data_IF_047770220144
#
_entry.id   IF_047770220144
#
_cell.length_a   1.000
_cell.length_b   1.000
_cell.length_c   1.000
_cell.angle_alpha   90.00
_cell.angle_beta   90.00
_cell.angle_gamma   90.00
#
_symmetry.space_group_name_H-M   'P 1'
#
loop_
_entity.id
_entity.type
_entity.pdbx_description
1 polymer ?
#
# COMPACT_ATOMS: atom_id res chain seq x y z
N UNK A 1 -15.15 14.52 -1.09
CA UNK A 1 -13.81 15.09 -1.27
C UNK A 1 -13.21 15.17 -2.76
N UNK A 2 -12.40 16.39 -3.18
CA UNK A 2 -12.09 15.76 -4.70
C UNK A 2 -10.76 14.93 -4.51
N UNK A 3 -10.91 13.68 -5.19
CA UNK A 3 -9.90 12.64 -5.31
C UNK A 3 -8.85 12.72 -5.88
N UNK A 4 -7.72 13.88 -5.51
CA UNK A 4 -6.74 14.15 -5.86
C UNK A 4 -5.50 13.78 -5.86
N UNK A 5 -5.80 12.09 -5.66
CA UNK A 5 -4.27 11.15 -6.16
C UNK A 5 -3.50 11.08 -7.03
N UNK A 6 -2.26 11.79 -7.45
CA UNK A 6 -1.40 12.14 -8.77
C UNK A 6 -1.06 10.64 -9.73
N UNK A 7 -1.19 10.88 -10.74
CA UNK A 7 -0.69 9.39 -11.21
C UNK A 7 0.32 9.90 -11.88
N UNK A 8 1.29 8.57 -12.35
CA UNK A 8 2.79 8.21 -12.36
C UNK A 8 3.38 7.82 -11.27
N UNK A 9 4.63 7.92 -11.38
CA UNK A 9 5.36 6.96 -10.59
C UNK A 9 6.07 7.75 -9.12
N UNK A 10 5.91 7.24 -8.41
CA UNK A 10 6.22 7.27 -6.97
C UNK A 10 6.88 6.57 -5.99
N UNK A 11 7.52 6.88 -5.15
CA UNK A 11 7.72 5.44 -3.42
C UNK A 11 6.01 5.71 -2.96
N UNK A 12 5.90 4.67 -2.29
CA UNK A 12 5.04 4.56 -1.42
C UNK A 12 5.32 4.05 0.37
N UNK A 13 5.42 5.16 1.11
CA UNK A 13 5.84 4.51 2.62
C UNK A 13 4.68 4.67 3.23
N UNK A 14 5.01 3.91 4.74
CA UNK A 14 3.69 3.36 6.07
C UNK A 14 3.88 4.44 6.57
N UNK A 15 3.33 4.79 7.19
CA UNK A 15 2.72 5.83 8.28
C UNK A 15 3.28 4.90 9.69
N UNK A 16 3.75 3.59 9.82
CA UNK A 16 4.42 2.79 11.08
C UNK A 16 5.71 3.24 11.21
N UNK A 17 5.72 3.07 12.20
CA UNK A 17 7.22 3.34 13.01
C UNK A 17 8.39 2.73 12.15
N UNK A 18 9.06 3.67 12.35
CA UNK A 18 10.19 3.82 10.89
C UNK A 18 10.17 4.35 9.69
N UNK A 19 8.85 4.35 9.27
CA UNK A 19 8.21 4.89 8.19
C UNK A 19 8.93 4.28 7.13
N UNK A 20 8.57 2.85 6.91
CA UNK A 20 8.86 2.02 6.47
C UNK A 20 8.88 2.26 4.82
N UNK A 21 9.77 1.94 3.57
CA UNK A 21 9.06 2.04 1.81
C UNK A 21 7.95 0.44 1.76
N UNK A 22 7.33 0.89 0.91
CA UNK A 22 6.27 0.10 0.38
C UNK A 22 7.15 -1.21 -0.87
N UNK A 23 7.44 -2.15 -1.14
CA UNK A 23 8.38 -2.48 -1.94
C UNK A 23 8.15 -3.57 -2.43
N UNK A 24 8.60 -4.29 -3.39
CA UNK A 24 9.04 -5.90 -3.33
C UNK A 24 10.49 -6.46 -2.82
N UNK A 25 11.17 -7.72 -2.58
CA UNK A 25 11.88 -8.18 -2.51
C UNK A 25 12.62 -8.50 -3.92
N UNK A 26 14.20 -7.92 -4.11
CA UNK A 26 15.23 -8.76 -4.98
C UNK A 26 15.20 -9.51 -5.55
N UNK A 27 14.30 -10.48 -5.64
CA UNK A 27 14.18 -11.91 -6.07
C UNK A 27 13.28 -11.81 -7.38
N UNK A 28 13.41 -13.23 -8.48
CA UNK A 28 12.38 -13.03 -10.03
C UNK A 28 11.76 -14.49 -9.78
N UNK A 29 10.82 -14.52 -9.18
CA UNK A 29 10.20 -15.66 -9.11
C UNK A 29 8.44 -14.62 -10.27
N UNK A 30 7.99 -15.31 -10.56
CA UNK A 30 6.58 -14.60 -11.27
C UNK A 30 5.90 -13.60 -10.21
N UNK A 31 5.83 -14.09 -9.18
CA UNK A 31 5.30 -13.60 -8.13
C UNK A 31 6.05 -13.28 -7.25
N UNK A 32 5.94 -11.62 -6.69
CA UNK A 32 6.78 -11.68 -4.94
C UNK A 32 5.67 -11.18 -4.33
N UNK A 33 5.75 -11.14 -3.31
CA UNK A 33 5.19 -10.34 -1.88
C UNK A 33 5.78 -9.20 -1.96
N UNK A 34 4.60 -8.38 -1.60
CA UNK A 34 4.19 -7.08 -1.17
C UNK A 34 4.63 -6.66 0.30
N UNK A 35 6.20 -6.04 0.58
CA UNK A 35 6.98 -5.98 2.17
C UNK A 35 7.17 -4.49 2.57
N UNK A 36 6.61 -4.65 3.46
CA UNK A 36 7.58 -3.09 4.07
C UNK A 36 9.08 -3.27 4.19
N UNK A 37 9.86 -2.36 3.98
CA UNK A 37 11.08 -2.23 3.74
C UNK A 37 11.71 -1.16 4.77
N UNK A 38 12.68 -1.44 5.54
CA UNK A 38 13.45 -0.68 6.58
C UNK A 38 13.99 0.52 5.88
N UNK A 39 14.71 0.47 4.46
CA UNK A 39 15.57 1.12 4.00
C UNK A 39 15.65 1.54 2.36
N UNK A 40 16.11 2.32 1.65
CA UNK A 40 16.45 2.47 0.00
C UNK A 40 17.62 1.38 -0.44
N UNK A 41 17.81 0.94 -1.43
CA UNK A 41 16.74 1.55 -2.95
C UNK A 41 15.58 0.54 -2.74
N UNK A 42 14.29 1.27 -3.22
CA UNK A 42 13.14 0.66 -3.79
C UNK A 42 12.50 0.87 -4.98
N UNK A 43 12.15 0.04 -5.84
CA UNK A 43 11.33 0.46 -6.80
C UNK A 43 10.15 1.15 -6.95
N UNK A 44 10.28 2.48 -7.56
CA UNK A 44 9.16 2.82 -8.02
C UNK A 44 7.67 2.75 -8.15
N UNK A 45 6.32 2.67 -7.57
CA UNK A 45 5.29 2.10 -8.14
C UNK A 45 4.81 3.59 -9.58
N UNK A 46 4.26 2.64 -9.89
CA UNK A 46 3.24 2.99 -11.30
C UNK A 46 1.90 2.97 -10.82
N UNK A 47 1.34 4.25 -10.57
CA UNK A 47 0.20 4.69 -10.27
C UNK A 47 -0.56 5.33 -11.24
N UNK A 48 -1.77 4.50 -11.96
CA UNK A 48 -2.82 4.58 -12.96
C UNK A 48 -4.24 4.57 -12.56
N UNK A 49 -4.76 5.78 -12.38
CA UNK A 49 -6.46 5.98 -11.98
C UNK A 49 -7.01 5.20 -13.25
N UNK A 50 -7.98 4.22 -12.82
CA UNK A 50 -8.65 4.18 -13.52
C UNK A 50 -10.61 3.60 -13.23
N UNK A 51 -10.52 4.47 -12.09
CA UNK A 51 -12.25 5.46 -11.91
C UNK A 51 -12.13 6.28 -11.20
N UNK A 52 -13.46 6.55 -10.16
CA UNK A 52 -13.43 7.36 -9.01
C UNK A 52 -12.87 6.75 -7.94
N UNK A 53 -11.83 7.01 -7.01
CA UNK A 53 -11.22 6.63 -6.01
C UNK A 53 -10.54 5.14 -6.71
N UNK A 54 -10.64 4.60 -7.82
CA UNK A 54 -9.83 3.37 -8.00
C UNK A 54 -8.91 3.69 -9.16
N UNK A 55 -7.59 2.65 -8.42
CA UNK A 55 -6.27 2.84 -8.91
C UNK A 55 -5.82 1.23 -9.50
N UNK A 56 -5.36 1.23 -10.25
CA UNK A 56 -3.71 0.05 -10.84
C UNK A 56 -2.82 0.77 -9.97
N UNK A 57 -2.02 -0.46 -9.39
CA UNK A 57 -0.53 -0.01 -8.60
C UNK A 57 0.36 -1.50 -9.36
N UNK A 58 0.86 -0.97 -9.87
CA UNK A 58 2.41 -1.63 -10.47
C UNK A 58 3.72 -1.41 -9.82
N UNK A 59 4.56 -2.39 -9.60
CA UNK A 59 5.97 -1.59 -9.39
C UNK A 59 6.72 -2.33 -9.82
N UNK A 60 8.18 -1.73 -10.99
CA UNK A 60 9.22 -2.04 -11.86
C UNK A 60 8.66 -3.59 -12.67
N UNK A 61 8.82 -4.44 -13.22
CA UNK A 61 8.46 -5.19 -13.81
C UNK A 61 7.62 -5.93 -13.70
N UNK A 62 6.87 -5.62 -12.14
CA UNK A 62 5.45 -6.31 -11.74
C UNK A 62 4.45 -5.66 -11.98
N UNK A 63 3.65 -5.40 -12.94
CA UNK A 63 2.63 -4.57 -13.69
C UNK A 63 1.37 -4.37 -12.78
N UNK A 64 1.35 -5.74 -11.94
CA UNK A 64 -0.18 -6.23 -11.40
C UNK A 64 -0.21 -6.32 -9.94
N UNK A 65 -0.41 -5.86 -9.07
CA UNK A 65 -1.11 -6.18 -7.81
C UNK A 65 -2.02 -6.79 -7.22
N UNK A 66 -2.09 -7.94 -6.36
CA UNK A 66 -3.60 -7.83 -6.04
C UNK A 66 -3.18 -8.98 -4.50
N UNK A 67 -4.81 -9.22 -4.38
CA UNK A 67 -4.92 -10.10 -3.12
C UNK A 67 -4.65 -11.40 -2.87
N UNK A 68 -3.92 -12.18 -2.41
CA UNK A 68 -3.59 -13.51 -2.61
C UNK A 68 -3.64 -13.98 -1.18
N UNK A 69 -4.51 -14.90 -0.21
CA UNK A 69 -5.06 -15.47 1.02
C UNK A 69 -4.09 -14.41 2.03
N UNK A 70 -5.01 -12.88 2.25
CA UNK A 70 -5.11 -12.01 2.50
C UNK A 70 -3.92 -11.33 2.23
N UNK A 71 -3.21 -11.78 1.99
CA UNK A 71 -1.73 -11.22 1.61
C UNK A 71 -1.37 -10.53 0.51
N UNK A 72 -0.71 -8.63 0.65
CA UNK A 72 -0.10 -8.40 -1.11
C UNK A 72 0.74 -8.96 -1.64
N UNK A 73 0.68 -9.37 -3.20
CA UNK A 73 1.41 -9.79 -4.30
C UNK A 73 1.56 -8.67 -5.47
N UNK A 74 2.75 -8.99 -6.16
CA UNK A 74 2.93 -8.56 -7.21
C UNK A 74 3.22 -9.31 -8.31
N UNK A 75 2.90 -9.09 -9.44
CA UNK A 75 3.09 -10.15 -10.62
C UNK A 75 3.44 -9.58 -12.14
N UNK A 76 4.04 -10.44 -12.99
CA UNK A 76 4.42 -9.56 -14.05
C UNK A 76 3.26 -9.83 -15.12
N UNK A 77 2.62 -10.84 -14.96
CA UNK A 77 1.60 -11.57 -16.14
C UNK A 77 -0.03 -11.97 -14.96
N UNK A 78 -1.19 -11.25 -15.40
CA UNK A 78 -2.35 -11.90 -14.97
C UNK A 78 -3.18 -10.50 -15.42
N UNK A 79 -4.62 -11.10 -14.29
CA UNK A 79 -5.43 -9.96 -14.36
C UNK A 79 -4.81 -8.74 -13.51
N UNK A 80 -5.62 -7.21 -13.27
CA UNK A 80 -5.51 -6.43 -12.21
C UNK A 80 -6.45 -6.70 -11.12
N UNK A 81 -6.01 -6.37 -10.39
CA UNK A 81 -6.81 -5.81 -9.04
C UNK A 81 -6.97 -4.41 -9.19
N UNK A 82 -8.52 -3.83 -8.87
CA UNK A 82 -8.65 -2.22 -8.60
C UNK A 82 -8.56 -2.08 -7.11
N UNK A 83 -7.54 -0.94 -6.85
CA UNK A 83 -7.75 -0.52 -5.61
C UNK A 83 -8.14 0.59 -5.08
N UNK A 84 -8.77 0.19 -3.86
CA UNK A 84 -9.50 1.81 -3.89
C UNK A 84 -8.93 2.67 -3.01
N UNK A 85 -8.34 4.14 -3.08
CA UNK A 85 -7.46 5.02 -2.83
C UNK A 85 -7.94 6.18 -2.18
N UNK A 86 -7.94 6.16 -0.72
CA UNK A 86 -8.85 7.29 -0.05
C UNK A 86 -7.90 8.32 0.91
N UNK A 87 -8.29 9.56 0.31
CA UNK A 87 -7.10 10.11 1.52
C UNK A 87 -7.92 10.36 2.94
N UNK A 88 -7.00 10.75 3.86
CA UNK A 88 -7.18 11.32 5.30
C UNK A 88 -6.65 12.38 5.54
N UNK A 89 -7.29 13.40 6.00
CA UNK A 89 -6.88 15.06 5.58
C UNK A 89 -6.02 14.92 7.20
N UNK A 90 -6.53 14.35 8.08
CA UNK A 90 -5.97 14.34 9.66
C UNK A 90 -4.73 13.73 9.55
N UNK A 91 -3.89 13.13 8.59
CA UNK A 91 -2.93 12.63 8.93
C UNK A 91 -1.70 12.68 7.36
N UNK A 92 -2.63 13.97 6.37
CA UNK A 92 -2.26 13.57 4.99
C UNK A 92 -1.78 12.41 4.31
N UNK A 93 -2.46 11.35 4.48
CA UNK A 93 -2.04 10.11 3.89
C UNK A 93 -3.33 9.45 3.53
N UNK A 94 -3.22 8.69 2.90
CA UNK A 94 -3.73 7.47 2.30
C UNK A 94 -4.35 6.62 2.60
N UNK A 95 -5.33 5.28 2.72
CA UNK A 95 -5.44 3.93 3.05
C UNK A 95 -5.87 3.63 1.50
N UNK A 96 -5.18 1.80 1.36
CA UNK A 96 -5.36 1.12 0.07
C UNK A 96 -6.58 0.29 0.12
N UNK A 97 -7.44 0.15 -0.09
CA UNK A 97 -8.55 -0.96 -0.04
C UNK A 97 -8.83 -1.55 -1.48
N UNK A 98 -9.22 -3.00 -1.16
CA UNK A 98 -9.84 -3.32 -2.30
C UNK A 98 -11.48 -2.65 -2.74
N UNK A 99 -12.47 -2.63 -1.91
CA UNK A 99 -13.33 -2.20 -2.07
C UNK A 99 -13.44 -0.99 -0.78
N UNK A 100 -14.79 0.11 -0.93
CA UNK A 100 -14.95 1.22 -0.18
C UNK A 100 -16.05 0.31 0.72
N UNK A 101 -15.42 -0.92 1.25
CA UNK A 101 -15.78 -1.75 2.77
C UNK A 101 -15.13 -1.48 3.96
N UNK A 102 -14.45 -0.55 3.84
CA UNK A 102 -13.29 -0.37 5.34
C UNK A 102 -12.41 -1.58 5.65
N UNK A 103 -11.98 -2.52 4.52
CA UNK A 103 -10.87 -3.17 4.59
C UNK A 103 -9.52 -3.02 3.42
N UNK A 104 -8.62 -2.77 4.24
CA UNK A 104 -7.73 -2.38 3.10
C UNK A 104 -6.06 -2.54 3.60
N UNK A 105 -4.66 -2.25 3.18
CA UNK A 105 -3.20 -2.97 3.72
C UNK A 105 -3.14 -2.42 4.47
N UNK A 106 -2.57 -3.37 5.50
CA UNK A 106 -2.21 -3.19 6.63
C UNK A 106 -0.58 -3.34 6.60
N UNK A 107 0.38 -2.58 7.43
CA UNK A 107 1.85 -3.33 7.63
C UNK A 107 1.58 -3.60 8.85
N UNK A 108 1.89 -5.14 9.05
CA UNK A 108 1.44 -5.74 10.29
C UNK A 108 3.10 -5.57 11.06
N UNK A 109 2.58 -4.90 12.41
CA UNK A 109 3.80 -4.68 13.36
C UNK A 109 4.31 -5.90 13.90
N UNK A 110 5.65 -5.47 14.02
CA UNK A 110 6.68 -6.55 14.39
C UNK A 110 6.55 -6.86 15.65
N UNK A 111 5.86 -8.52 15.25
CA UNK A 111 5.87 -9.49 16.61
C UNK A 111 7.62 -9.65 16.98
N UNK A 112 7.88 -9.65 18.36
CA UNK A 112 9.74 -9.58 18.92
C UNK A 112 10.08 -10.69 17.90
N UNK A 113 11.18 -11.34 17.81
CA UNK A 113 11.34 -12.47 16.82
C UNK A 113 11.41 -12.97 15.31
N UNK A 114 10.25 -12.41 14.81
CA UNK A 114 10.05 -12.57 13.60
C UNK A 114 10.99 -11.76 12.69
N UNK A 115 11.70 -12.01 11.82
CA UNK A 115 12.43 -11.19 11.07
C UNK A 115 11.74 -10.17 10.43
N UNK A 116 13.04 -9.65 9.38
CA UNK A 116 13.16 -8.03 9.07
C UNK A 116 11.85 -7.27 8.00
N UNK A 117 11.31 -8.23 7.35
CA UNK A 117 10.15 -8.30 6.46
C UNK A 117 8.88 -8.47 6.64
N UNK A 118 7.70 -7.71 6.73
CA UNK A 118 7.24 -7.63 6.60
C UNK A 118 5.75 -7.75 5.56
N UNK A 119 5.34 -8.96 5.54
CA UNK A 119 4.63 -8.76 4.12
C UNK A 119 3.20 -7.76 4.72
N UNK A 120 2.46 -6.93 3.48
CA UNK A 120 2.02 -5.98 3.83
C UNK A 120 0.86 -7.18 3.65
N UNK A 121 -0.06 -7.20 4.06
CA UNK A 121 -1.68 -7.83 4.77
C UNK A 121 -3.01 -6.69 4.12
N UNK A 122 -4.33 -7.73 4.21
CA UNK A 122 -5.22 -6.70 4.02
C UNK A 122 -6.22 -7.10 5.38
N UNK A 123 -6.59 -6.04 5.88
CA UNK A 123 -7.55 -6.20 7.11
C UNK A 123 -8.79 -5.40 7.21
N UNK A 124 -9.14 -5.15 8.36
CA UNK A 124 -10.16 -4.45 8.64
C UNK A 124 -9.69 -2.61 8.91
N UNK A 125 -9.93 -1.82 8.87
CA UNK A 125 -9.53 -0.55 8.37
C UNK A 125 -9.88 -0.22 10.20
N UNK A 126 -8.87 -0.08 10.66
CA UNK A 126 -9.07 0.28 12.42
C UNK A 126 -8.60 1.58 12.85
N UNK A 127 -10.09 2.17 13.14
CA UNK A 127 -10.32 3.57 13.21
C UNK A 127 -10.62 4.01 15.23
N UNK A 128 -10.00 4.87 15.64
CA UNK A 128 -10.59 5.32 17.12
C UNK A 128 -11.73 5.87 16.89
N UNK A 129 -12.84 5.82 18.27
CA UNK A 129 -13.86 6.53 18.47
C UNK A 129 -13.73 8.32 18.26
N UNK A 130 -12.92 8.53 18.30
CA UNK A 130 -12.75 9.94 18.21
C UNK A 130 -13.95 10.79 17.67
N UNK A 131 -13.67 12.37 17.87
CA UNK A 131 -13.88 13.27 17.05
C UNK A 131 -13.13 13.97 16.28
N UNK A 132 -12.28 13.94 15.06
CA UNK A 132 -12.66 13.34 13.77
C UNK A 132 -12.05 11.60 14.45
N UNK A 133 -12.29 10.43 13.93
CA UNK A 133 -11.72 9.15 14.11
C UNK A 133 -10.29 9.03 13.45
N UNK A 134 -9.62 8.72 14.42
CA UNK A 134 -7.89 8.32 13.63
C UNK A 134 -7.47 6.90 13.25
N UNK A 135 -7.41 6.74 11.60
CA UNK A 135 -6.93 5.60 11.65
C UNK A 135 -5.38 5.40 12.36
N UNK A 136 -5.45 3.78 12.38
CA UNK A 136 -4.30 3.21 12.60
C UNK A 136 -2.74 3.49 11.64
N UNK A 137 -2.00 3.72 12.39
CA UNK A 137 -0.53 4.24 11.44
C UNK A 137 -0.02 3.39 10.26
N UNK A 138 -0.51 1.61 11.00
CA UNK A 138 -0.36 0.46 9.90
C UNK A 138 -1.17 0.61 8.38
N UNK A 139 -2.00 1.53 8.71
CA UNK A 139 -3.07 0.94 7.35
C UNK A 139 -2.89 2.46 6.96
N UNK A 140 -1.76 3.38 6.95
CA UNK A 140 -1.82 5.16 6.39
C UNK A 140 -0.43 4.81 5.39
N UNK A 141 -0.65 5.23 4.54
CA UNK A 141 0.39 5.54 3.29
C UNK A 141 0.55 6.98 2.45
N UNK A 142 1.57 7.39 2.67
CA UNK A 142 1.93 8.65 1.75
C UNK A 142 3.00 8.11 0.27
N UNK A 143 2.25 8.80 -0.79
CA UNK A 143 2.93 8.79 -2.24
C UNK A 143 4.06 9.71 -2.03
N UNK A 144 4.88 9.41 -2.25
CA UNK A 144 6.02 10.47 -2.63
C UNK A 144 6.25 10.73 -4.30
N UNK A 145 6.09 11.58 -4.95
CA UNK A 145 6.26 11.82 -6.11
C UNK A 145 7.47 12.49 -6.50
N UNK A 146 8.55 12.21 -7.33
CA UNK A 146 9.86 13.11 -7.59
C UNK A 146 9.07 14.45 -8.11
N UNK A 147 9.66 15.18 -7.67
CA UNK A 147 9.68 16.42 -7.87
C UNK A 147 9.71 17.09 -9.43
#
# INVERSE_FOLDING_TARGET
MPDNLRTGTCNIRSLTEGEPYIGIPLTRPNAVPVIALPSVPVYQWDITKVGEYKYLLGIYTYIHTRLENKSIFAFTEGADQEWYITYKENKDAYTIGIKDDGTGWTVPVPLEGVGPRYQVEVAPIVSTHSLPPQVSAAQLFRFEYAS
#
